data_IF_783737668031
#
_entry.id   IF_783737668031
#
_cell.length_a   1.000
_cell.length_b   1.000
_cell.length_c   1.000
_cell.angle_alpha   90.00
_cell.angle_beta   90.00
_cell.angle_gamma   90.00
#
_symmetry.space_group_name_H-M   'P 1'
#
loop_
_entity.id
_entity.type
_entity.pdbx_description
1 polymer ?
#
# COMPACT_ATOMS: atom_id res chain seq x y z
N UNK A 1 33.28 60.10 -17.93
CA UNK A 1 34.08 59.31 -17.56
C UNK A 1 33.71 58.41 -16.35
N UNK A 2 33.56 56.99 -16.18
CA UNK A 2 32.47 56.49 -15.35
C UNK A 2 33.07 54.99 -14.97
N UNK A 3 32.46 54.48 -13.50
CA UNK A 3 32.66 53.57 -13.06
C UNK A 3 34.09 53.49 -11.61
N UNK A 4 33.54 53.28 -10.61
CA UNK A 4 34.54 53.14 -9.28
C UNK A 4 35.23 51.98 -9.09
N UNK A 5 36.04 51.41 -8.39
CA UNK A 5 36.13 50.14 -7.64
C UNK A 5 36.60 49.81 -6.59
N UNK A 6 35.79 48.95 -5.86
CA UNK A 6 35.69 48.70 -4.46
C UNK A 6 36.41 47.37 -4.25
N UNK A 7 37.37 47.59 -3.29
CA UNK A 7 37.92 46.05 -2.63
C UNK A 7 38.37 46.95 -1.37
N UNK A 8 38.35 45.89 -0.24
CA UNK A 8 38.82 46.40 1.36
C UNK A 8 39.04 45.34 1.90
N UNK A 9 39.58 44.78 2.94
CA UNK A 9 39.93 43.23 3.87
C UNK A 9 40.79 43.97 5.23
N UNK A 10 40.53 42.79 5.64
CA UNK A 10 41.07 42.92 7.08
C UNK A 10 40.48 43.16 8.59
N UNK A 11 40.65 42.38 9.75
CA UNK A 11 39.99 42.28 10.78
C UNK A 11 40.64 42.58 12.30
N UNK A 12 40.15 42.71 13.28
CA UNK A 12 40.73 41.59 14.39
C UNK A 12 40.11 41.21 15.75
N UNK A 13 40.17 40.93 16.47
CA UNK A 13 40.00 39.77 17.95
C UNK A 13 40.06 41.01 19.24
N UNK A 14 39.13 40.88 20.39
CA UNK A 14 38.24 39.99 20.97
C UNK A 14 38.07 39.79 22.28
N UNK A 15 37.53 39.69 23.63
CA UNK A 15 37.65 39.52 24.57
C UNK A 15 36.30 39.15 25.28
N UNK A 16 36.24 38.38 26.60
CA UNK A 16 35.77 37.38 27.16
C UNK A 16 34.22 37.34 28.03
N UNK A 17 33.92 36.18 28.67
CA UNK A 17 32.58 36.25 29.52
C UNK A 17 33.43 36.30 31.73
N UNK A 18 32.04 35.85 32.31
CA UNK A 18 31.80 35.24 32.81
C UNK A 18 30.51 35.44 33.59
N UNK A 19 29.09 34.40 33.73
CA UNK A 19 28.70 33.22 34.80
C UNK A 19 27.90 33.84 35.99
N UNK A 20 26.90 33.68 36.67
CA UNK A 20 25.96 32.07 36.20
C UNK A 20 24.88 32.06 37.79
N UNK A 21 24.01 30.99 37.63
CA UNK A 21 23.24 29.98 38.43
C UNK A 21 22.11 30.69 39.51
N UNK A 22 21.02 30.20 40.10
CA UNK A 22 20.22 28.90 40.56
C UNK A 22 18.82 28.96 40.11
N UNK A 23 18.17 28.28 41.00
CA UNK A 23 17.07 27.77 41.20
C UNK A 23 16.45 28.02 42.64
N UNK A 24 14.95 27.25 42.88
CA UNK A 24 14.02 27.15 42.64
C UNK A 24 12.73 26.87 44.43
N UNK A 25 11.57 26.97 44.05
CA UNK A 25 10.41 26.20 45.02
C UNK A 25 8.88 27.21 45.52
N UNK A 26 8.15 26.30 45.10
CA UNK A 26 6.60 27.05 46.03
C UNK A 26 5.18 26.00 45.56
N UNK A 27 4.83 25.65 46.48
CA UNK A 27 3.40 24.84 45.78
C UNK A 27 2.51 24.76 47.16
N UNK A 28 0.81 24.70 46.44
CA UNK A 28 -0.64 24.44 47.02
C UNK A 28 -1.40 24.50 46.11
N UNK A 29 -2.33 24.05 46.67
CA UNK A 29 -4.21 24.10 45.76
C UNK A 29 -4.74 24.02 47.19
N UNK A 30 -6.47 24.65 47.28
CA UNK A 30 -7.13 23.75 46.12
C UNK A 30 -8.77 25.01 46.24
N UNK A 31 -9.25 24.60 45.31
CA UNK A 31 -11.27 24.36 44.87
C UNK A 31 -11.76 25.88 45.20
N UNK A 32 -12.29 26.05 44.42
CA UNK A 32 -13.53 27.46 44.06
C UNK A 32 -14.52 27.04 42.99
N UNK A 33 -15.77 26.77 43.58
CA UNK A 33 -17.01 25.98 42.26
C UNK A 33 -17.54 27.25 41.42
N UNK A 34 -17.72 26.94 40.18
CA UNK A 34 -18.61 27.72 39.35
C UNK A 34 -19.43 26.77 38.38
N UNK A 35 -20.62 27.08 38.22
CA UNK A 35 -21.77 25.89 37.27
C UNK A 35 -21.52 25.92 35.99
N UNK A 36 -21.42 25.11 35.03
CA UNK A 36 -21.59 24.61 33.82
C UNK A 36 -23.07 25.41 33.36
N UNK A 37 -22.42 25.97 32.07
CA UNK A 37 -23.48 26.61 30.92
C UNK A 37 -23.60 25.61 29.77
N UNK A 38 -24.37 25.48 29.42
CA UNK A 38 -24.64 25.21 27.91
C UNK A 38 -24.38 23.65 27.88
N UNK A 39 -25.89 23.65 27.70
CA UNK A 39 -25.22 21.97 27.03
C UNK A 39 -25.47 22.07 25.12
N UNK A 40 -24.64 22.25 24.46
CA UNK A 40 -24.73 22.28 23.26
C UNK A 40 -25.63 20.15 22.39
N UNK A 41 -26.76 20.88 21.61
CA UNK A 41 -27.21 19.79 21.18
C UNK A 41 -26.64 19.00 20.65
N UNK A 42 -26.25 17.65 20.46
CA UNK A 42 -25.57 17.09 20.00
C UNK A 42 -26.16 16.81 18.71
N UNK A 43 -25.37 17.10 17.63
CA UNK A 43 -25.66 16.35 15.84
C UNK A 43 -25.92 15.11 15.87
N UNK A 44 -26.69 15.01 14.80
CA UNK A 44 -27.29 13.77 14.69
C UNK A 44 -26.52 12.81 14.44
N UNK A 45 -26.92 11.41 15.29
CA UNK A 45 -26.18 10.54 15.04
C UNK A 45 -26.58 9.60 13.17
N UNK A 46 -25.63 9.99 12.83
CA UNK A 46 -25.63 9.34 11.22
C UNK A 46 -25.98 8.15 11.17
N UNK A 47 -27.00 7.50 10.36
CA UNK A 47 -27.53 6.53 9.92
C UNK A 47 -26.68 5.67 10.01
N UNK A 48 -26.35 4.39 10.22
CA UNK A 48 -25.49 3.61 10.11
C UNK A 48 -25.61 3.16 8.78
N UNK A 49 -25.07 3.20 7.63
CA UNK A 49 -25.39 2.22 6.55
C UNK A 49 -25.48 0.87 6.52
N UNK A 50 -26.69 0.58 5.69
CA UNK A 50 -27.06 -1.00 6.54
C UNK A 50 -26.06 -2.46 6.47
N UNK A 51 -26.58 -2.79 7.64
CA UNK A 51 -25.91 -3.96 7.81
C UNK A 51 -25.64 -4.90 6.08
N UNK A 52 -24.39 -4.85 5.80
CA UNK A 52 -24.70 -5.82 4.50
C UNK A 52 -24.69 -7.31 5.44
N UNK A 53 -25.90 -8.31 4.02
CA UNK A 53 -26.16 -9.37 4.49
C UNK A 53 -25.25 -10.38 5.25
N UNK A 54 -25.23 -10.89 6.16
CA UNK A 54 -24.10 -12.18 6.90
C UNK A 54 -24.43 -13.52 5.30
N UNK A 55 -23.04 -13.02 4.65
CA UNK A 55 -23.30 -14.01 3.34
C UNK A 55 -22.74 -15.61 4.25
N UNK A 56 -23.13 -16.71 3.91
CA UNK A 56 -22.74 -17.66 4.69
C UNK A 56 -21.22 -18.08 4.58
N UNK A 57 -20.15 -18.74 5.39
CA UNK A 57 -18.86 -18.58 5.82
C UNK A 57 -18.79 -19.91 4.69
N UNK A 58 -18.90 -19.97 3.59
CA UNK A 58 -18.53 -20.81 2.45
C UNK A 58 -17.16 -21.03 2.79
N UNK A 59 -17.04 -22.84 3.35
CA UNK A 59 -15.70 -22.94 3.28
C UNK A 59 -14.80 -23.54 1.97
N UNK A 60 -15.97 -23.53 0.68
CA UNK A 60 -15.47 -23.83 -0.79
C UNK A 60 -14.15 -22.57 -1.52
N UNK A 61 -13.27 -21.79 -1.81
CA UNK A 61 -12.20 -21.12 -2.05
C UNK A 61 -13.14 -21.07 -3.54
N UNK A 62 -13.50 -19.63 -3.21
CA UNK A 62 -13.60 -18.80 -4.85
C UNK A 62 -12.26 -19.17 -5.64
N UNK A 63 -12.43 -19.47 -6.81
CA UNK A 63 -11.23 -19.65 -7.80
C UNK A 63 -11.49 -18.74 -8.93
N UNK A 64 -10.24 -17.34 -8.73
CA UNK A 64 -10.17 -16.30 -9.97
C UNK A 64 -9.33 -16.27 -11.04
N UNK A 65 -9.45 -16.75 -11.99
CA UNK A 65 -8.79 -16.38 -13.49
C UNK A 65 -8.03 -15.25 -13.40
N UNK A 66 -7.14 -14.98 -13.57
CA UNK A 66 -6.10 -13.70 -14.10
C UNK A 66 -6.30 -13.46 -15.36
N UNK A 67 -6.63 -14.46 -16.70
CA UNK A 67 -6.39 -13.93 -17.63
C UNK A 67 -6.77 -12.59 -17.84
N UNK A 68 -5.98 -12.00 -18.79
CA UNK A 68 -6.68 -10.64 -19.39
C UNK A 68 -7.40 -9.46 -18.15
N UNK A 69 -7.24 -9.81 -17.43
CA UNK A 69 -7.65 -8.96 -16.09
C UNK A 69 -6.39 -7.74 -15.78
N UNK A 70 -6.82 -6.68 -15.60
CA UNK A 70 -6.06 -5.51 -15.40
C UNK A 70 -5.87 -5.64 -13.58
N UNK A 71 -4.35 -5.78 -13.43
CA UNK A 71 -3.57 -5.83 -12.01
C UNK A 71 -4.89 -5.37 -11.11
N UNK A 72 -4.34 -4.23 -10.75
CA UNK A 72 -5.22 -3.24 -10.30
C UNK A 72 -6.49 -3.25 -10.00
N UNK A 73 -7.76 -3.39 -11.03
CA UNK A 73 -8.87 -3.59 -10.80
C UNK A 73 -9.49 -5.13 -10.24
N UNK A 74 -8.62 -5.96 -10.58
CA UNK A 74 -8.53 -7.14 -10.29
C UNK A 74 -7.80 -7.47 -8.53
N UNK A 75 -7.26 -6.50 -8.39
CA UNK A 75 -6.55 -6.98 -6.86
C UNK A 75 -7.78 -5.79 -5.62
N UNK A 76 -8.75 -4.65 -6.35
CA UNK A 76 -9.30 -4.50 -5.77
C UNK A 76 -10.46 -4.72 -5.48
N UNK A 77 -11.48 -5.49 -6.19
CA UNK A 77 -12.33 -6.67 -6.60
C UNK A 77 -11.90 -7.83 -5.42
N UNK A 78 -10.96 -8.73 -5.39
CA UNK A 78 -10.23 -9.88 -4.72
C UNK A 78 -9.99 -9.00 -3.24
N UNK A 79 -9.58 -7.97 -2.42
CA UNK A 79 -9.14 -7.15 -1.42
C UNK A 79 -10.74 -7.05 -0.89
N UNK A 80 -11.59 -6.59 -1.26
CA UNK A 80 -13.06 -6.79 -1.03
C UNK A 80 -13.34 -8.13 -0.67
N UNK A 81 -13.48 -8.88 -1.49
CA UNK A 81 -13.73 -10.62 -1.06
C UNK A 81 -13.08 -11.44 0.47
N UNK A 82 -11.72 -10.80 0.41
CA UNK A 82 -10.72 -11.11 1.49
C UNK A 82 -11.58 -10.87 2.61
N UNK A 83 -11.97 -8.95 2.80
CA UNK A 83 -12.22 -8.42 4.00
C UNK A 83 -13.52 -9.14 3.98
N UNK A 84 -14.80 -9.58 3.36
CA UNK A 84 -16.08 -10.22 3.79
C UNK A 84 -15.75 -11.40 4.20
N UNK A 85 -14.89 -12.27 4.09
CA UNK A 85 -14.01 -13.56 4.52
C UNK A 85 -13.54 -14.67 4.05
N UNK A 86 -14.33 -14.24 2.83
CA UNK A 86 -14.21 -15.40 1.66
C UNK A 86 -12.49 -15.62 1.67
N UNK A 87 -12.49 -17.07 1.46
CA UNK A 87 -11.33 -17.40 0.80
C UNK A 87 -11.15 -17.23 -0.51
N UNK A 88 -9.86 -16.76 -1.42
CA UNK A 88 -9.96 -16.66 -2.90
C UNK A 88 -8.00 -17.07 -2.90
N UNK A 89 -8.33 -17.79 -4.33
CA UNK A 89 -7.29 -18.11 -5.05
C UNK A 89 -7.57 -17.98 -6.58
N UNK A 90 -6.15 -16.79 -6.42
CA UNK A 90 -5.88 -16.74 -8.27
C UNK A 90 -5.15 -17.33 -8.66
N UNK A 91 -5.38 -17.57 -9.76
CA UNK A 91 -4.92 -18.69 -10.86
C UNK A 91 -4.07 -18.06 -12.13
N UNK A 92 -3.52 -18.67 -13.04
CA UNK A 92 -2.65 -17.55 -14.17
C UNK A 92 -2.61 -16.39 -13.87
N UNK A 93 -1.66 -16.28 -12.60
CA UNK A 93 -0.93 -14.57 -12.14
C UNK A 93 -0.22 -13.99 -13.40
N UNK A 94 0.65 -14.77 -14.08
CA UNK A 94 1.30 -14.45 -15.16
C UNK A 94 0.46 -13.95 -16.33
N UNK A 95 -0.74 -13.91 -16.35
CA UNK A 95 -1.71 -13.79 -17.49
C UNK A 95 -2.71 -12.27 -17.50
N UNK A 96 -1.92 -11.69 -16.03
CA UNK A 96 -2.65 -10.50 -15.61
C UNK A 96 -2.04 -9.75 -16.38
N UNK A 97 -2.54 -8.31 -16.70
CA UNK A 97 -2.12 -7.41 -17.40
C UNK A 97 -1.94 -5.61 -16.70
N UNK A 98 -1.03 -5.15 -17.02
CA UNK A 98 -0.72 -3.82 -16.54
C UNK A 98 -0.80 -3.24 -17.47
N UNK A 99 -1.74 -1.93 -17.59
CA UNK A 99 -1.92 -0.60 -18.50
C UNK A 99 -0.65 0.12 -18.44
N UNK A 100 -0.52 0.47 -20.03
CA UNK A 100 1.35 0.99 -20.08
C UNK A 100 2.01 0.62 -21.23
N UNK A 101 2.92 1.33 -21.64
CA UNK A 101 3.54 0.89 -22.55
C UNK A 101 5.21 -0.17 -21.76
N UNK A 102 5.82 -1.08 -22.58
CA UNK A 102 6.35 -2.29 -21.69
C UNK A 102 7.77 -1.63 -21.33
N UNK A 103 8.47 -0.26 -22.02
CA UNK A 103 9.37 0.40 -21.49
C UNK A 103 9.21 0.79 -20.49
N UNK A 104 8.19 1.93 -20.01
CA UNK A 104 7.87 2.71 -18.98
C UNK A 104 7.34 1.35 -17.95
N UNK A 105 6.49 0.37 -18.53
CA UNK A 105 6.37 -0.02 -16.90
C UNK A 105 7.76 -1.16 -16.75
N UNK A 106 8.38 -1.31 -17.18
CA UNK A 106 9.81 -1.98 -16.27
C UNK A 106 10.75 -0.87 -16.19
N UNK A 107 10.59 0.11 -16.63
CA UNK A 107 11.60 1.06 -16.31
C UNK A 107 11.45 1.39 -14.71
N UNK A 108 9.82 2.17 -14.27
CA UNK A 108 9.04 2.28 -13.20
C UNK A 108 9.50 1.34 -12.19
N UNK A 109 9.24 -0.10 -12.79
CA UNK A 109 9.40 -1.64 -12.03
C UNK A 109 10.84 -1.47 -11.41
N UNK A 110 12.07 -1.50 -12.34
CA UNK A 110 13.52 -1.36 -12.73
C UNK A 110 14.12 -0.08 -11.40
N UNK A 111 13.58 0.99 -11.43
CA UNK A 111 13.54 2.50 -10.45
C UNK A 111 13.09 1.92 -9.00
N UNK A 112 11.38 1.11 -8.92
CA UNK A 112 11.09 0.64 -7.58
C UNK A 112 12.53 -0.38 -6.88
N UNK A 113 12.78 -1.16 -8.17
CA UNK A 113 13.79 -2.31 -7.59
C UNK A 113 15.50 -1.64 -7.09
N UNK A 114 15.47 -0.40 -7.44
CA UNK A 114 16.23 0.53 -6.68
C UNK A 114 16.64 0.72 -5.13
N UNK A 115 15.32 0.58 -4.46
CA UNK A 115 14.87 1.43 -3.06
C UNK A 115 15.53 0.12 -2.61
N UNK A 116 16.12 0.55 -1.81
CA UNK A 116 17.14 -0.67 -0.57
C UNK A 116 17.25 0.33 0.49
N UNK A 117 17.90 -0.62 1.55
CA UNK A 117 18.07 0.28 2.98
C UNK A 117 19.45 0.08 2.44
N UNK A 118 20.13 1.44 2.97
CA UNK A 118 21.61 1.55 2.65
C UNK A 118 22.21 0.81 3.97
N UNK A 119 22.12 0.82 4.75
CA UNK A 119 22.50 0.48 6.12
C UNK A 119 22.55 -1.01 6.27
N UNK A 120 21.12 -1.80 5.91
CA UNK A 120 20.42 -3.12 6.30
C UNK A 120 20.04 -3.45 4.91
N UNK A 121 20.32 -4.36 3.85
CA UNK A 121 19.69 -4.31 2.61
C UNK A 121 18.98 -5.69 3.39
N UNK A 122 19.26 -6.63 3.80
CA UNK A 122 18.36 -7.87 4.66
C UNK A 122 16.92 -7.08 5.44
N UNK A 123 16.89 -6.29 5.96
CA UNK A 123 15.56 -5.62 6.62
C UNK A 123 15.59 -4.58 5.82
N UNK A 124 15.35 -4.38 4.90
CA UNK A 124 14.90 -3.43 3.41
C UNK A 124 13.51 -3.72 3.54
N UNK A 125 12.78 -2.16 2.17
CA UNK A 125 11.88 -3.16 1.77
C UNK A 125 11.99 -4.71 0.41
N UNK A 126 11.13 -5.43 1.00
CA UNK A 126 11.51 -6.74 0.18
C UNK A 126 10.84 -6.23 -0.88
N UNK A 127 11.35 -7.04 -2.56
CA UNK A 127 11.28 -6.86 -3.87
C UNK A 127 10.59 -7.99 -4.71
N UNK A 128 9.16 -8.38 -4.23
CA UNK A 128 8.82 -9.66 -5.07
C UNK A 128 9.26 -9.77 -6.65
N UNK A 129 9.66 -10.50 -7.36
CA UNK A 129 10.25 -10.79 -8.64
C UNK A 129 9.28 -11.85 -9.51
N UNK A 130 8.50 -12.64 -8.74
CA UNK A 130 7.66 -13.65 -9.35
C UNK A 130 6.26 -13.45 -9.10
N UNK A 131 5.65 -13.29 -10.61
CA UNK A 131 4.28 -12.61 -11.00
C UNK A 131 3.21 -12.83 -9.88
N UNK A 132 2.89 -14.04 -8.98
CA UNK A 132 2.10 -14.30 -8.02
C UNK A 132 2.60 -13.45 -6.70
N UNK A 133 3.63 -12.96 -6.39
CA UNK A 133 4.46 -12.90 -5.22
C UNK A 133 3.70 -11.08 -5.68
N UNK A 134 3.97 -10.53 -6.35
CA UNK A 134 3.60 -9.46 -6.63
C UNK A 134 2.55 -8.91 -6.76
N UNK A 135 1.26 -9.92 -7.35
CA UNK A 135 -0.23 -9.42 -7.38
C UNK A 135 -0.61 -9.54 -5.54
N UNK A 136 0.00 -10.79 -5.21
CA UNK A 136 -0.08 -10.58 -3.36
C UNK A 136 0.65 -9.52 -2.76
N UNK A 137 1.27 -8.90 -3.20
CA UNK A 137 2.18 -7.33 -2.81
C UNK A 137 1.12 -6.59 -2.73
N UNK A 138 0.23 -6.23 -4.18
CA UNK A 138 -0.43 -5.71 -4.10
C UNK A 138 -2.00 -5.39 -3.69
N UNK A 139 -2.41 -6.55 -2.97
CA UNK A 139 -3.37 -6.99 -3.02
C UNK A 139 -3.32 -6.39 -1.65
N UNK A 140 -2.27 -6.89 -0.84
CA UNK A 140 -1.63 -6.86 0.39
C UNK A 140 -1.59 -5.12 0.71
N UNK A 141 -1.48 -4.11 -0.50
CA UNK A 141 -1.28 -2.96 -0.40
C UNK A 141 -2.60 -2.39 -0.36
N UNK A 142 -3.82 -3.13 -0.52
CA UNK A 142 -4.85 -2.67 -0.85
C UNK A 142 -5.59 -3.28 0.79
N UNK A 143 -4.82 -4.37 1.52
CA UNK A 143 -5.31 -4.40 2.77
C UNK A 143 -4.96 -3.70 4.32
N UNK A 144 -5.77 -3.82 5.28
CA UNK A 144 -5.23 -3.12 6.43
C UNK A 144 -3.95 -3.63 7.44
N UNK A 145 -3.10 -3.69 6.54
CA UNK A 145 -1.93 -4.34 6.90
C UNK A 145 -1.94 -4.65 8.35
N UNK A 146 -1.93 -3.13 9.37
CA UNK A 146 -1.61 -3.80 10.71
C UNK A 146 -2.94 -3.88 12.20
N UNK A 147 -3.82 -4.16 11.09
CA UNK A 147 -5.22 -4.63 11.90
C UNK A 147 -4.93 -6.35 11.43
N UNK A 148 -5.21 -7.37 13.01
CA UNK A 148 -5.78 -8.38 13.09
C UNK A 148 -6.55 -8.95 11.84
N UNK A 149 -7.79 -7.72 11.10
CA UNK A 149 -8.70 -8.56 10.30
C UNK A 149 -7.85 -8.78 8.64
N UNK A 150 -6.92 -7.86 8.61
CA UNK A 150 -6.49 -7.36 7.38
C UNK A 150 -5.31 -8.28 7.30
N UNK A 151 -4.48 -8.96 8.46
CA UNK A 151 -3.47 -9.84 8.41
C UNK A 151 -4.13 -11.41 8.40
N UNK A 152 -5.13 -11.37 8.76
CA UNK A 152 -6.54 -12.62 8.64
C UNK A 152 -6.61 -12.59 7.27
N UNK A 153 -7.34 -11.83 6.85
CA UNK A 153 -7.45 -11.31 5.20
C UNK A 153 -6.32 -11.99 4.42
N UNK A 154 -5.62 -11.43 4.43
CA UNK A 154 -4.28 -11.99 3.85
C UNK A 154 -3.72 -13.26 3.69
N UNK A 155 -4.33 -14.00 4.93
CA UNK A 155 -3.49 -15.73 5.17
C UNK A 155 -4.60 -16.48 4.05
N UNK A 156 -6.34 -15.39 3.98
CA UNK A 156 -7.08 -16.53 3.14
C UNK A 156 -6.81 -16.19 1.61
N UNK A 157 -5.94 -15.34 0.90
CA UNK A 157 -5.41 -15.23 -0.43
C UNK A 157 -4.26 -16.16 -0.69
N UNK A 158 -4.79 -16.88 -1.89
CA UNK A 158 -3.41 -17.89 -2.33
C UNK A 158 -3.78 -17.04 -3.48
N UNK A 159 -1.98 -17.12 -4.65
CA UNK A 159 -2.19 -17.18 -5.22
C UNK A 159 -0.64 -18.08 -6.57
N UNK A 160 -1.22 -18.26 -7.57
CA UNK A 160 -0.39 -19.24 -8.35
C UNK A 160 -0.24 -18.84 -9.80
N UNK A 161 1.13 -19.30 -10.00
CA UNK A 161 1.69 -19.16 -11.55
C UNK A 161 1.08 -20.46 -12.28
N UNK A 162 0.51 -20.28 -13.22
CA UNK A 162 -0.81 -20.64 -13.87
C UNK A 162 -1.89 -21.55 -13.08
N UNK A 163 -2.14 -22.86 -13.40
CA UNK A 163 -3.07 -23.84 -12.97
C UNK A 163 -3.02 -24.48 -11.93
N UNK A 164 -3.07 -24.85 -10.45
CA UNK A 164 -2.68 -26.51 -10.02
C UNK A 164 -3.89 -27.02 -10.74
N UNK A 165 -3.09 -28.44 -10.64
CA UNK A 165 -4.00 -30.18 -11.55
C UNK A 165 -5.44 -29.94 -10.15
N UNK A 166 -5.13 -29.89 -8.85
CA UNK A 166 -6.30 -29.30 -8.01
C UNK A 166 -6.97 -28.48 -8.37
N UNK A 167 -7.22 -27.08 -8.89
CA UNK A 167 -7.93 -26.33 -9.23
C UNK A 167 -8.33 -26.51 -10.48
N UNK A 168 -8.46 -27.55 -11.62
CA UNK A 168 -9.27 -27.88 -12.95
C UNK A 168 -10.75 -28.09 -12.22
N UNK A 169 -11.02 -28.62 -11.34
CA UNK A 169 -12.08 -28.98 -11.17
C UNK A 169 -13.29 -27.64 -10.92
N UNK A 170 -12.58 -26.31 -9.83
CA UNK A 170 -13.76 -25.71 -9.46
C UNK A 170 -13.88 -24.46 -10.50
N UNK A 171 -15.13 -24.39 -10.46
CA UNK A 171 -15.71 -22.90 -11.50
C UNK A 171 -14.94 -21.80 -11.08
N UNK A 172 -14.43 -21.36 -12.36
CA UNK A 172 -13.82 -19.90 -12.76
C UNK A 172 -14.60 -18.75 -12.24
N UNK A 173 -14.38 -17.85 -11.39
CA UNK A 173 -14.50 -16.48 -11.59
C UNK A 173 -13.76 -15.71 -12.38
N UNK A 174 -14.24 -14.49 -13.73
CA UNK A 174 -14.08 -13.48 -14.08
C UNK A 174 -14.23 -11.88 -13.65
N UNK A 175 -13.76 -11.41 -13.75
CA UNK A 175 -14.29 -10.03 -13.04
C UNK A 175 -14.72 -8.90 -14.15
N UNK A 176 -16.10 -8.80 -14.76
CA UNK A 176 -16.38 -7.99 -16.36
C UNK A 176 -15.55 -6.70 -15.83
N UNK A 177 -15.77 -5.98 -14.98
CA UNK A 177 -15.40 -4.63 -14.97
C UNK A 177 -13.80 -4.85 -14.54
N UNK A 178 -12.96 -5.98 -14.69
CA UNK A 178 -11.81 -5.67 -14.56
C UNK A 178 -10.77 -6.18 -15.78
N UNK A 179 -11.43 -6.62 -16.96
CA UNK A 179 -11.03 -7.46 -17.99
C UNK A 179 -10.41 -6.01 -18.67
N UNK A 180 -10.12 -6.02 -19.89
CA UNK A 180 -8.97 -5.12 -20.45
C UNK A 180 -10.12 -4.78 -21.56
N UNK A 181 -10.10 -3.46 -21.88
CA UNK A 181 -10.98 -2.63 -22.97
C UNK A 181 -10.39 -2.17 -24.03
N UNK A 182 -9.18 -2.58 -23.93
CA UNK A 182 -8.48 -2.30 -25.81
C UNK A 182 -7.47 -3.18 -25.83
N UNK A 183 -6.68 -3.12 -27.14
CA UNK A 183 -5.87 -4.06 -27.73
C UNK A 183 -4.78 -4.43 -26.72
N UNK A 184 -4.77 -6.01 -26.81
CA UNK A 184 -3.14 -6.39 -25.77
C UNK A 184 -2.15 -5.66 -26.02
N UNK A 185 -2.07 -5.22 -27.33
CA UNK A 185 -0.74 -4.33 -27.28
C UNK A 185 -0.60 -2.85 -26.11
N UNK A 186 -1.92 -2.48 -25.88
CA UNK A 186 -1.74 -1.42 -24.76
C UNK A 186 -1.26 -1.80 -23.08
N UNK A 187 -0.95 -3.24 -23.07
CA UNK A 187 -0.85 -3.77 -21.99
C UNK A 187 0.51 -4.49 -21.85
N UNK A 188 1.46 -4.72 -21.15
CA UNK A 188 1.91 -5.49 -20.36
C UNK A 188 1.17 -6.97 -19.61
N UNK A 189 2.62 -7.66 -20.08
CA UNK A 189 1.43 -9.69 -18.99
C UNK A 189 2.52 -9.51 -18.10
N UNK A 190 2.61 -9.66 -17.24
CA UNK A 190 2.50 -9.77 -15.43
C UNK A 190 3.78 -10.65 -15.82
N UNK A 191 3.76 -11.78 -17.10
CA UNK A 191 5.06 -12.81 -17.12
C UNK A 191 6.42 -12.07 -17.61
N UNK A 192 5.74 -11.06 -18.50
CA UNK A 192 6.72 -10.57 -19.25
C UNK A 192 7.29 -9.67 -18.30
N UNK A 193 6.88 -8.43 -17.43
CA UNK A 193 7.47 -7.67 -16.56
C UNK A 193 7.88 -8.58 -15.74
N UNK A 194 7.68 -9.63 -14.97
CA UNK A 194 8.51 -10.68 -14.18
C UNK A 194 9.73 -11.49 -15.20
N UNK A 195 9.99 -11.70 -16.35
CA UNK A 195 10.88 -12.07 -17.00
C UNK A 195 11.77 -10.84 -16.99
N UNK A 196 11.32 -9.70 -17.00
CA UNK A 196 12.16 -8.43 -17.63
C UNK A 196 12.67 -8.09 -16.42
N UNK A 197 11.97 -8.34 -15.02
CA UNK A 197 13.03 -7.69 -13.93
C UNK A 197 13.53 -8.97 -12.85
N UNK A 198 13.94 -10.36 -13.84
CA UNK A 198 14.76 -11.44 -13.52
C UNK A 198 14.13 -12.29 -12.63
N UNK A 199 13.10 -12.35 -12.81
CA UNK A 199 12.50 -14.06 -12.71
C UNK A 199 12.21 -14.85 -14.10
N UNK A 200 12.62 -16.02 -14.04
CA UNK A 200 13.67 -16.77 -14.68
C UNK A 200 12.96 -18.07 -14.06
#
# INVERSE_FOLDING_TARGET
MASQQGKSASKPVGKAKPVGKAKPVGKAKPVGKAKPVGKAKPVGKAKPVGKAKPVEKTSTPIVVDGTNHVAGRLSSNVAKLLLEGNRVTIINSERIMISGQKSNVVGEYKQFLKISSILNPKHGPFHPRRPDTIISRMIRGMLPRKKPSGIEALKRLRAYVGAPKELKAFKKVQFEKAIIRKSSAYYVSMGELGKNVGWN
#
